data_IF_673914946818
#
_entry.id   IF_673914946818
#
_cell.length_a   1.000
_cell.length_b   1.000
_cell.length_c   1.000
_cell.angle_alpha   90.00
_cell.angle_beta   90.00
_cell.angle_gamma   90.00
#
_symmetry.space_group_name_H-M   'P 1'
#
loop_
_entity.id
_entity.type
_entity.pdbx_description
1 polymer ?
#
# COMPACT_ATOMS: atom_id res chain seq x y z
N UNK A 1 -32.53 64.00 13.62
CA UNK A 1 -33.21 64.48 14.29
C UNK A 1 -34.24 63.82 15.58
N UNK A 2 -34.19 63.64 16.91
CA UNK A 2 -34.58 62.51 18.03
C UNK A 2 -35.24 61.34 17.59
N UNK A 3 -34.60 60.73 18.11
CA UNK A 3 -34.88 60.39 19.92
C UNK A 3 -36.05 59.03 20.46
N UNK A 4 -35.94 58.53 21.01
CA UNK A 4 -36.22 57.66 22.04
C UNK A 4 -36.88 56.28 22.14
N UNK A 5 -35.76 55.20 22.62
CA UNK A 5 -35.97 54.97 24.04
C UNK A 5 -37.34 55.01 24.65
N UNK A 6 -37.43 53.26 25.14
CA UNK A 6 -37.63 52.51 26.57
C UNK A 6 -37.46 51.36 26.37
N UNK A 7 -36.54 51.26 27.96
CA UNK A 7 -36.31 49.79 28.12
C UNK A 7 -37.41 49.25 29.18
N UNK A 8 -37.07 48.09 29.27
CA UNK A 8 -37.88 46.91 29.84
C UNK A 8 -36.67 45.64 30.57
N UNK A 9 -36.02 45.50 30.79
CA UNK A 9 -35.88 44.17 31.73
C UNK A 9 -36.22 42.96 31.49
N UNK A 10 -35.10 41.92 31.17
CA UNK A 10 -34.60 40.98 32.14
C UNK A 10 -35.56 39.92 32.04
N UNK A 11 -35.28 38.40 32.01
CA UNK A 11 -35.45 37.08 32.65
C UNK A 11 -34.92 36.40 31.99
N UNK A 12 -33.77 35.41 32.62
CA UNK A 12 -33.22 34.46 31.86
C UNK A 12 -34.07 32.97 31.87
N UNK A 13 -33.90 32.36 30.39
CA UNK A 13 -33.88 30.79 30.61
C UNK A 13 -32.78 30.75 29.22
N UNK A 14 -31.57 30.02 29.59
CA UNK A 14 -31.05 29.81 28.33
C UNK A 14 -31.49 28.12 28.23
N UNK A 15 -32.22 27.53 26.46
CA UNK A 15 -31.87 26.59 26.31
C UNK A 15 -30.56 25.71 26.06
N UNK A 16 -30.05 24.82 26.92
CA UNK A 16 -28.76 24.20 26.67
C UNK A 16 -28.92 23.77 25.53
N UNK A 17 -27.58 23.54 24.92
CA UNK A 17 -27.07 22.79 24.31
C UNK A 17 -27.36 21.23 24.56
N UNK A 18 -27.71 19.67 24.12
CA UNK A 18 -27.37 18.69 24.41
C UNK A 18 -26.16 18.54 24.30
N UNK A 19 -25.38 18.36 25.67
CA UNK A 19 -24.12 17.96 25.61
C UNK A 19 -24.72 15.80 25.95
N UNK A 20 -23.81 15.50 24.99
CA UNK A 20 -23.79 14.29 24.80
C UNK A 20 -24.24 13.06 25.71
N UNK A 21 -24.71 11.88 25.42
CA UNK A 21 -24.65 10.54 25.83
C UNK A 21 -24.42 9.44 24.70
N UNK A 22 -23.32 8.58 25.16
CA UNK A 22 -22.30 7.88 24.17
C UNK A 22 -23.29 6.80 23.54
N UNK A 23 -22.07 6.64 22.74
CA UNK A 23 -22.01 5.27 21.82
C UNK A 23 -22.29 4.31 22.60
N UNK A 24 -23.15 3.36 23.25
CA UNK A 24 -23.30 2.40 23.70
C UNK A 24 -23.67 1.19 23.03
N UNK A 25 -23.09 0.94 21.96
CA UNK A 25 -23.73 -0.64 21.44
C UNK A 25 -22.73 -0.66 20.04
N UNK A 26 -21.15 -1.35 20.27
CA UNK A 26 -20.40 -2.24 19.86
C UNK A 26 -19.74 -2.32 20.76
N UNK A 27 -19.69 -2.99 21.97
CA UNK A 27 -18.82 -3.41 23.06
C UNK A 27 -19.25 -4.96 23.71
N UNK A 28 -19.75 -5.59 22.70
CA UNK A 28 -20.05 -6.94 23.49
C UNK A 28 -19.72 -8.25 22.32
N UNK A 29 -18.48 -8.21 21.92
CA UNK A 29 -17.87 -9.87 22.00
C UNK A 29 -16.20 -9.41 22.03
N UNK A 30 -15.98 -9.23 22.74
CA UNK A 30 -14.40 -9.63 23.96
C UNK A 30 -14.31 -10.13 25.10
N UNK A 31 -14.70 -11.51 25.22
CA UNK A 31 -14.88 -12.19 26.47
C UNK A 31 -14.10 -13.15 26.57
N UNK A 32 -12.89 -12.94 27.23
CA UNK A 32 -11.98 -14.13 27.70
C UNK A 32 -11.06 -15.33 26.85
N UNK A 33 -9.92 -14.19 26.51
CA UNK A 33 -8.97 -15.72 25.84
C UNK A 33 -7.82 -14.84 27.09
N UNK A 34 -7.49 -15.81 28.38
CA UNK A 34 -6.66 -15.34 28.96
C UNK A 34 -4.92 -15.80 28.39
N UNK A 35 -4.10 -15.35 29.08
CA UNK A 35 -2.71 -15.02 28.28
C UNK A 35 -2.17 -16.50 27.83
N UNK A 36 -2.83 -17.86 28.23
CA UNK A 36 -2.57 -18.84 28.21
C UNK A 36 -2.87 -19.56 26.85
N UNK A 37 -4.30 -19.22 26.15
CA UNK A 37 -4.70 -19.43 24.87
C UNK A 37 -4.05 -18.87 24.08
N UNK A 38 -2.89 -17.78 24.01
CA UNK A 38 -2.00 -16.98 23.13
C UNK A 38 -0.66 -17.69 22.84
N UNK A 39 -0.56 -19.34 23.36
CA UNK A 39 1.16 -20.09 23.15
C UNK A 39 0.06 -21.08 22.22
N UNK A 40 -0.62 -21.49 22.29
CA UNK A 40 -1.02 -23.15 21.54
C UNK A 40 -1.57 -22.49 20.40
N UNK A 41 -1.68 -21.47 19.58
CA UNK A 41 -2.18 -21.31 17.98
C UNK A 41 -1.37 -19.97 17.43
N UNK A 42 -0.41 -20.19 16.72
CA UNK A 42 0.72 -19.56 16.42
C UNK A 42 -0.16 -18.47 15.41
N UNK A 43 -0.81 -18.50 14.36
CA UNK A 43 -1.77 -17.93 12.95
C UNK A 43 -3.25 -17.52 13.37
N UNK A 44 -3.85 -16.31 13.62
CA UNK A 44 -4.83 -15.79 13.20
C UNK A 44 -5.24 -15.55 11.74
N UNK A 45 -6.17 -16.61 11.92
CA UNK A 45 -6.92 -16.22 10.14
C UNK A 45 -7.95 -14.85 10.14
N UNK A 46 -7.10 -14.28 9.05
CA UNK A 46 -7.93 -13.08 9.07
C UNK A 46 -9.00 -13.09 7.88
N UNK A 47 -9.69 -13.53 8.26
CA UNK A 47 -11.28 -13.30 7.11
C UNK A 47 -11.24 -11.96 6.52
N UNK A 48 -11.17 -12.21 5.25
CA UNK A 48 -11.13 -11.27 4.32
C UNK A 48 -12.41 -10.27 4.33
N UNK A 49 -13.28 -9.77 5.24
CA UNK A 49 -13.61 -8.73 5.29
C UNK A 49 -12.74 -7.37 5.33
N UNK A 50 -12.60 -7.00 4.30
CA UNK A 50 -11.83 -5.38 4.19
C UNK A 50 -10.56 -5.81 4.40
N UNK A 51 -9.74 -5.84 3.66
CA UNK A 51 -8.19 -5.77 3.49
C UNK A 51 -8.04 -3.87 3.31
N UNK A 52 -8.55 -2.92 4.20
CA UNK A 52 -8.31 -1.60 3.92
C UNK A 52 -6.79 -1.51 4.84
N UNK A 53 -5.80 -1.32 4.01
CA UNK A 53 -4.55 -1.07 4.50
C UNK A 53 -4.28 0.33 4.87
N UNK A 54 -3.91 0.17 6.02
CA UNK A 54 -4.47 1.72 7.09
C UNK A 54 -3.86 3.25 6.40
N UNK A 55 -5.07 4.08 6.69
CA UNK A 55 -4.93 5.62 5.90
C UNK A 55 -3.67 6.39 5.50
N UNK A 56 -2.68 5.96 6.89
CA UNK A 56 -1.76 6.63 6.61
C UNK A 56 0.06 6.08 5.89
N UNK A 57 -0.55 5.49 4.89
CA UNK A 57 0.55 4.90 3.71
C UNK A 57 -0.57 4.80 2.42
N UNK A 58 -1.67 5.05 2.21
CA UNK A 58 -2.09 5.11 1.19
C UNK A 58 -1.43 4.40 0.07
N UNK A 59 -1.47 2.98 -0.09
CA UNK A 59 -0.62 2.27 -1.42
C UNK A 59 -1.51 2.66 -2.44
N UNK A 60 -1.04 2.15 -3.76
CA UNK A 60 -1.74 2.40 -5.00
C UNK A 60 -2.85 0.98 -5.40
N UNK A 61 -3.81 0.79 -3.89
CA UNK A 61 -4.16 -0.96 -3.95
C UNK A 61 -5.80 -0.77 -3.66
N UNK A 62 -6.30 0.39 -4.09
CA UNK A 62 -7.64 0.19 -4.19
C UNK A 62 -8.33 -0.98 -5.15
N UNK A 63 -7.75 -1.53 -5.77
CA UNK A 63 -7.68 -3.18 -6.62
C UNK A 63 -7.96 -3.90 -5.32
N UNK A 64 -9.11 -4.16 -5.25
CA UNK A 64 -9.40 -5.82 -4.80
C UNK A 64 -9.47 -6.93 -5.79
N UNK A 65 -8.32 -7.72 -5.30
CA UNK A 65 -8.08 -9.17 -5.38
C UNK A 65 -9.50 -9.64 -5.28
N UNK A 66 -10.03 -10.47 -6.34
CA UNK A 66 -11.06 -11.24 -6.37
C UNK A 66 -10.91 -12.85 -6.15
N UNK A 67 -12.09 -13.19 -6.02
CA UNK A 67 -11.83 -15.12 -5.74
C UNK A 67 -11.73 -15.17 -7.09
N UNK A 68 -11.14 -16.42 -7.10
CA UNK A 68 -10.37 -17.45 -8.42
C UNK A 68 -9.47 -15.81 -9.00
N UNK A 69 -8.80 -14.69 -8.96
CA UNK A 69 -8.19 -13.96 -9.73
C UNK A 69 -6.98 -14.99 -10.19
N UNK A 70 -6.44 -14.90 -11.92
CA UNK A 70 -5.29 -15.27 -11.95
C UNK A 70 -4.31 -13.61 -11.57
N UNK A 71 -2.73 -14.32 -10.88
CA UNK A 71 -2.17 -13.13 -10.71
C UNK A 71 -0.40 -13.56 -11.34
N UNK A 72 -0.15 -12.39 -11.80
CA UNK A 72 0.96 -11.81 -12.19
C UNK A 72 1.60 -11.16 -11.29
N UNK A 73 3.26 -11.35 -11.15
CA UNK A 73 4.07 -10.23 -11.03
C UNK A 73 5.27 -9.61 -11.42
N UNK A 74 5.68 -8.12 -11.31
CA UNK A 74 6.61 -7.92 -12.21
C UNK A 74 7.25 -7.12 -10.93
N UNK A 75 8.45 -7.17 -11.27
CA UNK A 75 9.72 -6.81 -10.03
C UNK A 75 10.44 -5.61 -10.93
N UNK A 76 10.14 -3.97 -10.51
CA UNK A 76 11.66 -3.09 -10.84
C UNK A 76 12.64 -3.64 -10.60
N UNK A 77 13.93 -3.87 -11.28
CA UNK A 77 15.01 -3.88 -11.44
C UNK A 77 15.29 -1.84 -10.90
N UNK A 78 16.22 -2.12 -9.44
CA UNK A 78 16.74 -1.10 -9.10
C UNK A 78 16.19 0.41 -9.33
N UNK A 79 15.03 0.14 -9.13
CA UNK A 79 13.73 0.83 -9.18
C UNK A 79 13.90 2.66 -8.55
N UNK A 80 14.69 2.53 -7.34
CA UNK A 80 15.00 3.88 -6.90
C UNK A 80 15.78 4.48 -7.62
N UNK A 81 16.75 3.94 -8.30
CA UNK A 81 17.96 4.24 -8.65
C UNK A 81 17.85 5.03 -10.43
N UNK A 82 16.55 4.72 -11.32
CA UNK A 82 16.06 4.74 -12.14
C UNK A 82 15.57 6.69 -11.80
N UNK A 83 15.35 6.87 -10.72
CA UNK A 83 14.93 8.06 -10.55
C UNK A 83 15.92 9.14 -10.01
N UNK A 84 16.13 10.49 -10.89
CA UNK A 84 17.03 11.42 -10.84
C UNK A 84 17.03 12.15 -9.61
N UNK A 85 17.96 12.39 -8.87
CA UNK A 85 17.76 13.71 -8.07
C UNK A 85 18.10 14.81 -8.64
N UNK A 86 17.57 16.26 -8.07
CA UNK A 86 17.60 17.15 -8.08
C UNK A 86 19.36 17.92 -8.16
N UNK A 87 19.46 18.73 -8.89
CA UNK A 87 21.26 19.32 -8.85
C UNK A 87 21.11 19.41 -7.32
N UNK A 88 20.34 20.50 -7.17
CA UNK A 88 20.33 21.46 -5.54
C UNK A 88 20.67 20.28 -4.65
N UNK A 89 19.84 19.36 -4.49
CA UNK A 89 19.60 18.49 -3.29
C UNK A 89 20.59 16.91 -3.35
N UNK A 90 21.48 16.95 -4.30
CA UNK A 90 22.83 15.95 -4.91
C UNK A 90 23.61 15.99 -3.59
N UNK A 91 24.16 17.38 -3.08
CA UNK A 91 25.05 17.79 -2.29
C UNK A 91 24.76 17.42 -0.84
N UNK A 92 23.47 17.38 -0.69
CA UNK A 92 23.09 16.93 0.57
C UNK A 92 22.72 14.96 0.84
N UNK A 93 22.92 14.73 -0.23
CA UNK A 93 23.33 13.21 -0.82
C UNK A 93 24.70 12.87 -0.73
N UNK A 94 25.83 13.31 -0.22
CA UNK A 94 27.32 13.25 -0.29
C UNK A 94 27.70 11.89 1.14
N UNK A 95 28.73 11.33 0.51
CA UNK A 95 29.31 10.58 1.35
C UNK A 95 30.59 9.99 1.73
N UNK A 96 31.66 10.00 2.22
CA UNK A 96 33.01 9.88 2.52
C UNK A 96 33.60 8.47 2.01
N UNK A 97 34.45 7.77 1.25
CA UNK A 97 34.36 6.50 1.41
C UNK A 97 35.58 6.48 1.01
N UNK A 98 37.18 5.39 1.95
CA UNK A 98 38.50 5.57 1.28
C UNK A 98 39.09 7.02 0.96
N UNK A 99 38.82 8.21 1.48
CA UNK A 99 39.33 9.43 1.06
C UNK A 99 38.92 10.35 0.49
N UNK A 100 38.10 9.96 -0.27
CA UNK A 100 37.10 10.21 -1.79
C UNK A 100 35.93 10.50 -1.48
N UNK A 101 35.00 11.90 -1.98
CA UNK A 101 33.65 12.24 -1.54
C UNK A 101 33.25 11.65 -3.04
N UNK A 102 31.66 10.84 -2.55
CA UNK A 102 30.90 10.58 -3.73
C UNK A 102 29.62 10.96 -3.18
N UNK A 103 28.90 10.90 -4.59
CA UNK A 103 27.33 11.97 -4.63
C UNK A 103 26.48 11.02 -5.05
N UNK A 104 25.31 11.03 -4.63
CA UNK A 104 24.15 10.10 -5.49
C UNK A 104 23.65 11.15 -6.19
N UNK A 105 23.68 10.45 -7.79
CA UNK A 105 22.73 11.45 -8.84
C UNK A 105 21.48 10.79 -8.99
N UNK A 106 20.99 9.76 -8.52
CA UNK A 106 19.94 9.07 -8.09
C UNK A 106 19.27 8.97 -6.74
N UNK A 107 18.09 8.72 -6.64
CA UNK A 107 17.43 8.45 -5.42
C UNK A 107 18.11 7.48 -5.03
N UNK A 108 19.22 7.13 -3.18
CA UNK A 108 19.53 6.39 -2.52
C UNK A 108 18.59 5.70 -2.23
N UNK A 109 19.07 4.28 -1.93
CA UNK A 109 18.47 3.66 -0.60
C UNK A 109 18.89 4.02 0.96
N UNK A 110 17.80 4.25 1.73
CA UNK A 110 18.22 4.70 3.10
C UNK A 110 17.20 6.32 3.02
N UNK A 111 16.59 7.24 2.32
CA UNK A 111 16.55 8.06 2.17
C UNK A 111 14.95 8.10 2.44
N UNK A 112 14.83 8.58 3.60
CA UNK A 112 13.47 8.17 4.35
C UNK A 112 11.98 8.96 3.21
N UNK A 113 12.21 9.90 2.45
CA UNK A 113 11.53 10.47 1.20
C UNK A 113 11.29 10.23 -0.02
N UNK A 114 12.51 8.93 -0.29
CA UNK A 114 12.38 7.77 -1.53
C UNK A 114 11.49 7.41 -2.03
N UNK A 115 10.80 6.84 -0.70
CA UNK A 115 9.61 5.92 -0.94
C UNK A 115 8.78 6.79 -1.91
N UNK A 116 8.52 7.56 -0.63
CA UNK A 116 7.37 8.73 -1.23
C UNK A 116 7.88 9.26 -2.25
N UNK A 117 8.76 9.65 -2.90
CA UNK A 117 8.72 10.69 -3.97
C UNK A 117 8.72 9.16 -5.12
N UNK A 118 9.10 8.16 -4.78
CA UNK A 118 9.12 6.86 -5.86
C UNK A 118 6.90 6.73 -5.47
N UNK A 119 6.63 6.63 -5.46
CA UNK A 119 5.17 6.17 -5.06
C UNK A 119 4.47 7.38 -5.74
N UNK A 120 4.85 8.49 -5.56
CA UNK A 120 4.27 9.86 -6.41
C UNK A 120 4.38 9.67 -8.28
N UNK A 121 5.77 8.87 -8.17
CA UNK A 121 6.08 9.00 -9.77
C UNK A 121 5.36 7.65 -10.37
N UNK A 122 4.60 6.85 -9.49
CA UNK A 122 4.14 5.90 -10.09
C UNK A 122 2.66 6.19 -10.46
N UNK A 123 2.17 6.96 -9.57
CA UNK A 123 0.66 7.22 -9.96
C UNK A 123 -0.17 7.44 -11.08
N UNK A 124 0.36 8.21 -11.82
CA UNK A 124 -0.11 8.51 -12.93
C UNK A 124 0.13 7.13 -13.94
N UNK A 125 1.19 6.08 -13.54
CA UNK A 125 1.15 5.52 -14.60
C UNK A 125 0.07 4.41 -13.93
N UNK A 126 -0.19 3.88 -12.60
CA UNK A 126 -1.50 3.29 -12.20
C UNK A 126 -2.86 4.05 -12.46
N UNK A 127 -2.92 5.31 -12.67
CA UNK A 127 -4.38 6.05 -13.39
C UNK A 127 -4.58 5.81 -14.60
N UNK A 128 -3.50 5.35 -15.46
CA UNK A 128 -3.02 5.10 -17.19
C UNK A 128 -3.94 3.49 -16.84
N UNK A 129 -3.62 2.39 -15.68
CA UNK A 129 -3.85 0.83 -16.73
C UNK A 129 -5.19 0.73 -16.14
N UNK A 130 -5.13 1.91 -14.82
CA UNK A 130 -6.85 1.36 -14.25
C UNK A 130 -7.53 2.20 -15.21
N UNK A 131 -7.52 3.02 -15.91
CA UNK A 131 -8.26 3.50 -17.42
C UNK A 131 -8.56 2.89 -18.34
N UNK A 132 -7.38 2.06 -18.64
CA UNK A 132 -7.72 1.09 -19.70
C UNK A 132 -7.88 -0.35 -18.99
N UNK A 133 -8.52 -0.28 -17.84
CA UNK A 133 -9.21 -1.47 -17.45
C UNK A 133 -8.37 -2.82 -16.83
N UNK A 134 -6.80 -2.45 -16.81
CA UNK A 134 -5.94 -3.45 -16.09
C UNK A 134 -6.40 -2.83 -14.78
N UNK A 135 -6.40 -4.23 -13.92
CA UNK A 135 -6.33 -4.55 -12.75
C UNK A 135 -4.97 -4.74 -11.99
N UNK A 136 -4.37 -3.44 -11.00
CA UNK A 136 -3.21 -4.17 -10.53
C UNK A 136 -2.87 -3.54 -9.10
N UNK A 137 -2.14 -4.30 -8.22
CA UNK A 137 -1.84 -3.43 -7.22
C UNK A 137 -0.10 -3.24 -6.90
N UNK A 138 0.17 -1.99 -6.87
CA UNK A 138 1.58 -2.09 -6.77
C UNK A 138 2.44 -0.98 -5.37
N UNK A 139 3.18 -1.77 -5.56
CA UNK A 139 4.10 -1.52 -3.85
C UNK A 139 4.93 -1.11 -4.58
N UNK A 140 5.84 -0.14 -4.23
CA UNK A 140 7.32 0.26 -4.46
C UNK A 140 7.58 -0.43 -5.92
N UNK A 141 8.76 -1.09 -5.85
CA UNK A 141 9.22 -1.71 -7.05
C UNK A 141 8.56 -3.27 -7.79
N UNK A 142 8.00 -3.68 -6.50
CA UNK A 142 6.91 -4.90 -7.06
C UNK A 142 5.06 -4.29 -6.95
N UNK A 143 5.22 -4.99 -8.44
CA UNK A 143 3.81 -4.92 -9.36
C UNK A 143 2.99 -6.36 -9.22
N UNK A 144 2.38 -6.35 -9.01
CA UNK A 144 0.98 -7.47 -9.02
C UNK A 144 -0.18 -6.93 -9.96
N UNK A 145 -0.38 -7.81 -11.03
CA UNK A 145 -1.48 -7.48 -12.04
C UNK A 145 -1.91 -8.77 -11.72
N UNK A 146 -3.19 -8.36 -11.88
CA UNK A 146 -5.09 -9.13 -11.51
C UNK A 146 -5.80 -8.89 -13.05
N UNK A 147 -6.13 -10.54 -13.27
CA UNK A 147 -6.81 -10.99 -14.58
C UNK A 147 -7.85 -12.05 -13.82
N UNK A 148 -9.18 -11.42 -14.92
CA UNK A 148 -10.83 -12.82 -14.35
C UNK A 148 -9.68 -14.40 -15.16
N UNK A 149 -8.67 -14.61 -16.36
CA UNK A 149 -8.47 -15.44 -16.74
C UNK A 149 -7.12 -15.44 -17.24
N UNK A 150 -6.79 -16.41 -17.29
CA UNK A 150 -5.10 -16.21 -17.64
C UNK A 150 -4.35 -15.69 -18.99
N UNK A 151 -5.54 -15.75 -20.17
CA UNK A 151 -5.50 -15.48 -21.56
C UNK A 151 -5.23 -13.37 -21.23
N UNK A 152 -6.22 -13.05 -20.92
CA UNK A 152 -6.60 -11.86 -20.13
C UNK A 152 -5.11 -11.19 -19.62
N UNK A 153 -4.95 -11.75 -18.43
CA UNK A 153 -3.64 -11.13 -17.53
C UNK A 153 -2.40 -11.56 -18.64
N UNK A 154 -2.42 -12.47 -19.10
CA UNK A 154 -0.93 -12.94 -20.06
C UNK A 154 -1.25 -11.48 -21.37
N UNK A 155 -2.26 -10.87 -21.77
CA UNK A 155 -2.00 -9.71 -22.61
C UNK A 155 -1.42 -8.59 -21.45
N UNK A 156 -2.24 -8.20 -20.58
CA UNK A 156 -2.09 -7.28 -19.78
C UNK A 156 -0.54 -7.00 -19.32
N UNK A 157 -0.06 -8.45 -18.67
CA UNK A 157 0.94 -7.98 -18.41
C UNK A 157 2.52 -7.86 -19.65
N UNK A 158 1.75 -8.19 -20.61
CA UNK A 158 2.43 -7.24 -21.67
C UNK A 158 2.64 -6.06 -22.26
N UNK A 159 1.45 -5.69 -21.88
CA UNK A 159 1.48 -4.37 -21.97
C UNK A 159 1.65 -3.43 -20.94
N UNK A 160 1.30 -3.78 -19.56
CA UNK A 160 2.04 -3.19 -18.41
C UNK A 160 3.65 -2.96 -18.35
N UNK A 161 4.37 -4.42 -18.66
CA UNK A 161 5.60 -4.72 -18.83
C UNK A 161 6.37 -3.45 -20.46
N UNK A 162 5.20 -3.17 -21.64
CA UNK A 162 5.59 -2.64 -22.53
C UNK A 162 6.12 -1.60 -21.79
N UNK A 163 4.65 -0.81 -21.53
CA UNK A 163 4.69 0.86 -21.01
C UNK A 163 5.65 0.61 -20.33
N UNK A 164 5.85 0.36 -18.93
CA UNK A 164 7.03 0.20 -17.64
C UNK A 164 8.61 0.64 -19.02
N UNK A 165 8.74 -0.39 -19.73
CA UNK A 165 10.27 0.12 -20.61
C UNK A 165 10.23 1.35 -20.80
N UNK A 166 8.79 2.14 -21.76
CA UNK A 166 8.97 2.99 -22.36
C UNK A 166 8.60 4.16 -21.82
N UNK A 167 7.92 4.27 -20.36
CA UNK A 167 8.97 5.18 -19.70
C UNK A 167 10.02 5.19 -18.98
N UNK A 168 11.02 4.20 -19.11
CA UNK A 168 12.26 3.98 -18.53
C UNK A 168 12.75 3.28 -17.58
N UNK A 169 11.75 2.48 -17.01
CA UNK A 169 11.75 1.31 -16.25
C UNK A 169 12.77 0.03 -16.47
N UNK A 170 13.20 -0.30 -15.54
CA UNK A 170 13.77 -1.44 -16.08
C UNK A 170 12.76 -2.59 -15.42
N UNK A 171 12.24 -3.67 -16.03
CA UNK A 171 11.90 -4.77 -15.14
C UNK A 171 12.57 -6.13 -15.42
N UNK A 172 12.99 -6.52 -13.69
CA UNK A 172 13.85 -7.56 -13.64
C UNK A 172 13.01 -8.96 -13.97
N UNK A 173 13.64 -9.43 -15.36
CA UNK A 173 13.06 -10.57 -16.06
C UNK A 173 13.00 -11.53 -14.87
N UNK A 174 14.36 -12.15 -14.10
CA UNK A 174 14.10 -13.17 -13.52
C UNK A 174 13.61 -13.38 -12.11
N UNK A 175 13.34 -12.05 -11.97
CA UNK A 175 12.17 -12.31 -10.51
C UNK A 175 10.86 -11.60 -10.38
N UNK A 176 10.19 -12.03 -12.04
CA UNK A 176 9.34 -11.70 -12.28
C UNK A 176 9.04 -12.72 -12.88
N UNK A 177 7.40 -12.93 -12.48
CA UNK A 177 6.89 -14.01 -12.58
C UNK A 177 5.58 -13.98 -13.62
N UNK A 178 5.47 -14.32 -15.02
CA UNK A 178 4.93 -14.08 -16.18
C UNK A 178 3.85 -15.33 -16.06
N UNK A 179 3.69 -16.39 -15.93
CA UNK A 179 2.84 -17.44 -15.97
C UNK A 179 2.38 -17.22 -14.91
N UNK A 180 0.44 -17.21 -15.29
CA UNK A 180 -0.68 -16.56 -14.76
C UNK A 180 -0.67 -18.30 -13.21
N UNK A 181 -0.93 -17.52 -12.06
CA UNK A 181 -0.98 -18.68 -11.18
C UNK A 181 -2.03 -17.55 -10.06
N UNK A 182 -2.65 -18.96 -9.33
CA UNK A 182 -3.61 -18.10 -8.38
C UNK A 182 -2.98 -18.00 -7.26
N UNK A 183 -1.75 -18.76 -6.99
CA UNK A 183 -0.75 -18.82 -5.83
C UNK A 183 0.46 -18.73 -6.24
N UNK A 184 0.54 -16.86 -5.39
CA UNK A 184 1.73 -15.81 -5.73
C UNK A 184 2.26 -15.45 -4.76
N UNK A 185 4.03 -15.68 -4.30
CA UNK A 185 4.56 -14.53 -3.58
C UNK A 185 4.39 -12.85 -3.93
N UNK A 186 4.24 -11.95 -2.93
CA UNK A 186 3.69 -10.84 -2.90
C UNK A 186 4.04 -10.61 -1.67
N UNK A 187 5.23 -9.33 -1.69
CA UNK A 187 5.54 -8.47 -0.18
C UNK A 187 5.78 -9.30 0.77
N UNK A 188 6.17 -10.47 0.73
CA UNK A 188 6.45 -11.90 1.60
C UNK A 188 5.65 -12.74 1.85
N UNK A 189 4.16 -12.86 1.38
CA UNK A 189 3.46 -13.25 1.41
C UNK A 189 3.12 -14.27 0.48
N UNK A 190 2.53 -15.35 0.94
CA UNK A 190 1.80 -16.03 -0.31
C UNK A 190 0.29 -15.55 -0.07
N UNK A 191 -0.04 -15.09 -1.23
CA UNK A 191 -1.38 -14.78 -2.45
C UNK A 191 -1.89 -15.83 -2.63
N UNK A 192 -3.26 -16.27 -2.18
CA UNK A 192 -3.70 -17.85 -2.75
C UNK A 192 -5.32 -16.83 -3.03
N UNK A 193 -5.80 -16.80 -4.18
CA UNK A 193 -6.65 -16.32 -4.56
C UNK A 193 -7.96 -17.71 -4.54
N UNK A 194 -8.03 -18.52 -4.76
CA UNK A 194 -9.18 -19.73 -4.38
C UNK A 194 -9.27 -20.23 -3.00
N UNK A 195 -8.82 -19.76 -1.98
CA UNK A 195 -8.78 -19.72 -0.51
C UNK A 195 -8.93 -18.53 0.07
N UNK A 196 -8.88 -17.27 -0.92
CA UNK A 196 -9.20 -16.24 -0.34
C UNK A 196 -8.45 -15.84 0.59
N UNK A 197 -6.75 -16.53 0.64
CA UNK A 197 -5.94 -16.23 1.75
C UNK A 197 -4.51 -15.56 2.14
N UNK A 198 -4.01 -14.88 2.70
CA UNK A 198 -2.77 -14.01 2.97
C UNK A 198 -1.67 -15.11 3.98
N UNK A 199 -1.23 -15.83 3.72
CA UNK A 199 0.57 -16.95 4.57
C UNK A 199 1.42 -16.50 4.42
N UNK A 200 2.32 -16.32 5.48
CA UNK A 200 3.55 -16.46 5.48
C UNK A 200 4.41 -17.86 4.55
N UNK A 201 5.34 -17.31 4.08
CA UNK A 201 6.10 -18.84 3.51
C UNK A 201 6.76 -19.60 4.81
N UNK A 202 6.53 -20.91 4.32
CA UNK A 202 6.58 -21.67 5.80
C UNK A 202 8.40 -21.61 6.24
N UNK A 203 9.35 -20.79 4.83
CA UNK A 203 10.78 -21.04 5.52
C UNK A 203 10.60 -19.77 6.52
N UNK A 204 10.11 -18.60 6.07
CA UNK A 204 9.80 -17.39 6.88
C UNK A 204 9.46 -17.62 8.86
N UNK A 205 8.50 -18.70 8.62
CA UNK A 205 8.12 -18.62 9.93
C UNK A 205 9.26 -19.48 10.55
N UNK A 206 9.65 -20.47 9.77
CA UNK A 206 10.91 -20.99 10.80
C UNK A 206 11.90 -19.97 11.04
N UNK A 207 11.84 -19.53 10.44
CA UNK A 207 13.53 -18.03 10.53
C UNK A 207 13.02 -17.16 11.52
N UNK A 208 11.85 -17.44 12.18
CA UNK A 208 10.98 -16.13 13.73
C UNK A 208 10.96 -17.01 14.70
N UNK A 209 10.76 -18.46 14.47
CA UNK A 209 10.36 -19.63 16.20
C UNK A 209 12.00 -19.74 16.07
N UNK A 210 12.60 -20.03 15.22
CA UNK A 210 13.67 -20.62 15.68
C UNK A 210 15.01 -19.34 16.79
#
# INVERSE_FOLDING_TARGET
MAARSTSGTISRVHPSLPRGEPLQQEASIINSTTAEDLIERPVQVIEPSNMALGESQTILCNEEIQPADWLAKLDLKDAYFTVPMHLSDQELLQFRWQGKIYQFNCLPFGLSSASWAFTKLLKPLVAFFRETGIRLVIYLDDILILGSSKESLTEDVGLVRSVLKTVGFIVNEEKSIYEPSQNIEFLGLIVDTITMSLSLYQSKVNSLIA
#
